data_IF_980905333886
#
_entry.id   IF_980905333886
#
_cell.length_a   1.000
_cell.length_b   1.000
_cell.length_c   1.000
_cell.angle_alpha   90.00
_cell.angle_beta   90.00
_cell.angle_gamma   90.00
#
_symmetry.space_group_name_H-M   'P 1'
#
loop_
_entity.id
_entity.type
_entity.pdbx_description
1 polymer ?
#
# COMPACT_ATOMS: atom_id res chain seq x y z
N UNK A 1 31.41 -1.41 -86.77
CA UNK A 1 30.32 -0.26 -87.00
C UNK A 1 29.72 -0.05 -85.59
N UNK A 2 29.88 1.01 -84.56
CA UNK A 2 28.68 2.01 -84.16
C UNK A 2 27.79 1.15 -83.23
N UNK A 3 27.57 1.68 -81.88
CA UNK A 3 27.61 2.82 -81.70
C UNK A 3 27.14 2.73 -80.03
N UNK A 4 27.82 4.04 -79.21
CA UNK A 4 27.38 4.43 -77.63
C UNK A 4 25.87 4.41 -77.19
N UNK A 5 26.24 3.95 -75.62
CA UNK A 5 25.39 4.85 -75.12
C UNK A 5 25.94 4.45 -73.69
N UNK A 6 26.29 5.04 -72.65
CA UNK A 6 25.68 7.07 -72.39
C UNK A 6 25.20 7.06 -71.01
N UNK A 7 25.69 6.73 -69.09
CA UNK A 7 24.53 6.60 -68.28
C UNK A 7 25.59 7.72 -66.83
N UNK A 8 25.58 8.59 -67.00
CA UNK A 8 26.18 9.48 -66.20
C UNK A 8 25.92 9.65 -64.39
N UNK A 9 26.34 9.16 -63.55
CA UNK A 9 26.10 9.35 -62.37
C UNK A 9 26.38 10.70 -61.38
N UNK A 10 25.56 11.15 -61.74
CA UNK A 10 25.77 12.60 -60.48
C UNK A 10 25.70 12.36 -59.10
N UNK A 11 27.09 12.46 -58.60
CA UNK A 11 27.08 12.61 -57.09
C UNK A 11 26.68 14.33 -56.58
N UNK A 12 25.57 13.80 -55.48
CA UNK A 12 24.85 15.22 -54.87
C UNK A 12 25.95 15.33 -53.58
N UNK A 13 26.50 16.28 -53.94
CA UNK A 13 27.53 16.72 -52.63
C UNK A 13 26.83 17.60 -51.68
N UNK A 14 25.81 16.84 -50.35
CA UNK A 14 25.17 17.73 -49.19
C UNK A 14 26.08 19.12 -48.73
N UNK A 15 26.73 20.53 -48.77
CA UNK A 15 27.10 21.14 -47.97
C UNK A 15 26.89 21.21 -46.92
N UNK A 16 27.47 20.94 -45.78
CA UNK A 16 27.42 21.45 -44.78
C UNK A 16 27.38 22.94 -44.16
N UNK A 17 26.33 23.49 -43.90
CA UNK A 17 26.11 25.17 -43.92
C UNK A 17 25.79 25.31 -42.23
N UNK A 18 26.95 25.40 -41.61
CA UNK A 18 27.00 26.02 -40.38
C UNK A 18 26.10 27.25 -40.13
N UNK A 19 25.04 27.48 -39.57
CA UNK A 19 24.42 29.00 -38.60
C UNK A 19 23.90 29.14 -37.34
N UNK A 20 25.23 29.27 -36.40
CA UNK A 20 25.17 28.90 -34.63
C UNK A 20 24.60 30.43 -34.04
N UNK A 21 23.63 31.15 -34.65
CA UNK A 21 22.77 32.53 -34.30
C UNK A 21 21.64 32.49 -34.61
N UNK A 22 21.01 31.64 -34.50
CA UNK A 22 19.39 31.22 -34.52
C UNK A 22 18.52 30.70 -33.37
N UNK A 23 19.99 30.40 -32.54
CA UNK A 23 19.35 29.13 -31.52
C UNK A 23 19.24 30.05 -29.75
N UNK A 24 19.76 31.43 -29.81
CA UNK A 24 19.43 31.96 -29.06
C UNK A 24 18.18 32.52 -28.77
N UNK A 25 17.17 32.86 -29.50
CA UNK A 25 15.74 33.70 -29.56
C UNK A 25 14.93 32.78 -28.95
N UNK A 26 14.63 31.60 -29.28
CA UNK A 26 13.58 30.50 -28.13
C UNK A 26 14.24 30.01 -26.98
N UNK A 27 15.19 29.87 -26.21
CA UNK A 27 15.34 29.70 -25.26
C UNK A 27 14.47 30.19 -24.36
N UNK A 28 14.02 31.30 -24.27
CA UNK A 28 14.25 32.19 -23.27
C UNK A 28 12.43 32.04 -23.20
N UNK A 29 11.31 31.99 -24.20
CA UNK A 29 9.84 31.36 -24.01
C UNK A 29 10.00 30.14 -23.71
N UNK A 30 10.64 29.14 -23.96
CA UNK A 30 10.26 27.91 -23.70
C UNK A 30 10.67 27.41 -21.87
N UNK A 31 11.53 28.70 -21.50
CA UNK A 31 12.00 28.58 -19.44
C UNK A 31 11.01 29.02 -18.76
N UNK A 32 9.85 29.98 -19.83
CA UNK A 32 8.80 30.56 -18.59
C UNK A 32 7.58 29.35 -18.33
N UNK A 33 7.44 28.77 -19.62
CA UNK A 33 6.35 27.57 -18.99
C UNK A 33 6.86 26.42 -18.44
N UNK A 34 7.52 26.05 -18.39
CA UNK A 34 8.52 24.75 -17.91
C UNK A 34 8.36 25.32 -15.93
N UNK A 35 8.45 26.31 -15.43
CA UNK A 35 8.33 26.62 -14.47
C UNK A 35 7.06 26.75 -13.54
N UNK A 36 5.73 26.50 -14.90
CA UNK A 36 4.52 26.81 -14.41
C UNK A 36 4.30 25.52 -13.80
N UNK A 37 4.46 24.36 -13.74
CA UNK A 37 3.78 23.48 -13.99
C UNK A 37 4.39 22.59 -12.49
N UNK A 38 5.63 23.42 -11.41
CA UNK A 38 5.89 22.74 -10.30
C UNK A 38 5.54 22.60 -9.01
N UNK A 39 4.24 23.38 -8.70
CA UNK A 39 3.61 23.94 -7.90
C UNK A 39 1.98 23.73 -7.62
N UNK A 40 1.12 22.62 -8.40
CA UNK A 40 0.07 22.06 -8.16
C UNK A 40 0.47 21.40 -6.24
N UNK A 41 0.74 21.93 -5.74
CA UNK A 41 1.22 20.94 -4.23
C UNK A 41 -0.14 20.83 -4.16
N UNK A 42 -0.81 19.24 -4.20
CA UNK A 42 -1.98 18.74 -4.59
C UNK A 42 -2.22 19.08 -3.03
N UNK A 43 -3.32 19.30 -2.24
CA UNK A 43 -3.79 20.09 -0.77
C UNK A 43 -3.97 18.87 -0.45
N UNK A 44 -3.24 19.30 0.85
CA UNK A 44 -2.96 17.49 1.70
C UNK A 44 -4.37 17.19 1.86
N UNK A 45 -4.14 15.97 2.26
CA UNK A 45 -5.69 15.33 2.37
C UNK A 45 -6.68 15.71 3.46
N UNK A 46 -7.66 15.86 3.65
CA UNK A 46 -8.57 16.61 4.52
C UNK A 46 -8.83 15.27 5.30
N UNK A 47 -8.97 15.23 6.75
CA UNK A 47 -9.35 13.74 7.40
C UNK A 47 -10.30 13.30 6.96
N UNK A 48 -11.75 13.53 6.25
CA UNK A 48 -12.68 12.68 5.67
C UNK A 48 -12.14 11.74 4.47
N UNK A 49 -11.36 13.04 3.71
CA UNK A 49 -11.04 12.00 2.16
C UNK A 49 -9.83 10.80 2.68
N UNK A 50 -9.29 11.41 3.82
CA UNK A 50 -8.08 10.70 4.46
C UNK A 50 -9.37 9.27 4.54
N UNK A 51 -9.79 9.24 5.72
CA UNK A 51 -11.13 8.51 6.02
C UNK A 51 -11.76 7.43 5.08
N UNK A 52 -12.80 8.21 4.36
CA UNK A 52 -12.74 7.27 2.75
C UNK A 52 -12.10 6.55 1.76
N UNK A 53 -11.03 7.32 2.11
CA UNK A 53 -9.78 6.39 1.02
C UNK A 53 -9.78 5.22 1.36
N UNK A 54 -9.16 5.14 2.94
CA UNK A 54 -8.98 3.86 3.98
C UNK A 54 -9.90 2.92 3.79
N UNK A 55 -11.20 3.15 4.17
CA UNK A 55 -12.25 2.58 4.47
C UNK A 55 -12.40 1.63 2.72
N UNK A 56 -12.26 2.55 2.07
CA UNK A 56 -12.33 1.80 0.13
C UNK A 56 -11.30 0.47 0.64
N UNK A 57 -9.81 0.51 1.08
CA UNK A 57 -9.50 -0.40 1.12
C UNK A 57 -9.66 -1.97 2.27
N UNK A 58 -9.83 -1.06 3.51
CA UNK A 58 -10.19 -2.12 4.76
C UNK A 58 -11.39 -2.46 4.52
N UNK A 59 -12.84 -2.20 3.66
CA UNK A 59 -13.63 -2.64 4.04
C UNK A 59 -13.98 -4.38 3.33
N UNK A 60 -13.26 -4.78 1.96
CA UNK A 60 -13.04 -5.91 1.49
C UNK A 60 -12.14 -6.86 2.14
N UNK A 61 -11.27 -6.33 2.47
CA UNK A 61 -10.16 -7.04 2.83
C UNK A 61 -10.49 -7.43 4.58
N UNK A 62 -11.21 -6.69 5.46
CA UNK A 62 -12.17 -6.90 6.74
C UNK A 62 -12.95 -7.76 6.40
N UNK A 63 -13.86 -8.12 5.39
CA UNK A 63 -14.85 -8.79 5.24
C UNK A 63 -14.27 -10.22 4.60
N UNK A 64 -13.06 -9.99 4.05
CA UNK A 64 -12.14 -11.60 3.86
C UNK A 64 -11.28 -12.18 5.08
N UNK A 65 -10.96 -11.22 5.68
CA UNK A 65 -10.08 -11.67 6.82
C UNK A 65 -11.37 -12.32 8.01
N UNK A 66 -12.75 -12.04 8.04
CA UNK A 66 -14.14 -12.46 8.52
C UNK A 66 -14.29 -14.10 7.73
N UNK A 67 -14.39 -13.96 6.44
CA UNK A 67 -14.34 -15.34 6.12
C UNK A 67 -13.32 -15.93 6.39
N UNK A 68 -12.36 -16.52 6.50
CA UNK A 68 -10.98 -17.07 6.10
C UNK A 68 -10.89 -17.31 8.21
N UNK A 69 -11.47 -16.37 8.72
CA UNK A 69 -11.25 -16.55 10.09
C UNK A 69 -12.31 -17.57 10.75
N UNK A 70 -13.40 -17.84 10.33
CA UNK A 70 -14.73 -18.30 10.60
C UNK A 70 -14.17 -19.79 11.24
N UNK A 71 -14.83 -19.47 12.52
CA UNK A 71 -14.46 -20.71 13.02
C UNK A 71 -13.12 -21.43 13.90
N UNK A 72 -12.00 -20.65 13.44
CA UNK A 72 -10.76 -20.30 13.80
C UNK A 72 -10.99 -20.69 15.68
N UNK A 73 -11.45 -20.31 16.27
CA UNK A 73 -11.52 -20.52 18.03
C UNK A 73 -12.00 -21.86 18.30
N UNK A 74 -13.13 -22.30 17.42
CA UNK A 74 -13.83 -23.47 17.45
C UNK A 74 -12.33 -24.67 17.22
N UNK A 75 -11.68 -24.41 16.06
CA UNK A 75 -10.60 -25.26 15.55
C UNK A 75 -9.58 -25.56 16.86
N UNK A 76 -9.26 -23.94 17.46
CA UNK A 76 -7.92 -24.42 18.49
C UNK A 76 -8.71 -25.20 19.75
N UNK A 77 -9.87 -24.78 20.15
CA UNK A 77 -10.33 -25.37 21.32
C UNK A 77 -10.44 -27.03 21.09
N UNK A 78 -10.74 -27.48 20.12
CA UNK A 78 -10.99 -29.07 19.29
C UNK A 78 -9.63 -29.65 19.10
N UNK A 79 -8.34 -29.10 19.45
CA UNK A 79 -7.24 -28.62 19.21
C UNK A 79 -6.59 -29.54 17.54
N UNK A 80 -7.87 -28.90 16.72
CA UNK A 80 -7.40 -28.63 15.46
C UNK A 80 -6.32 -28.16 15.22
N UNK A 81 -5.11 -27.88 15.58
CA UNK A 81 -4.46 -26.71 15.33
C UNK A 81 -3.84 -26.02 14.07
N UNK A 82 -3.74 -27.45 13.08
CA UNK A 82 -3.07 -27.33 11.69
C UNK A 82 -4.18 -26.34 10.84
N UNK A 83 -5.53 -26.87 11.41
CA UNK A 83 -6.50 -26.31 10.59
C UNK A 83 -6.71 -24.69 10.67
N UNK A 84 -6.77 -24.28 12.30
CA UNK A 84 -6.63 -22.88 12.67
C UNK A 84 -4.89 -22.02 12.35
N UNK A 85 -4.27 -22.97 12.32
CA UNK A 85 -2.78 -22.00 11.95
C UNK A 85 -2.91 -21.76 9.85
N UNK A 86 -3.86 -22.42 9.59
CA UNK A 86 -3.96 -22.48 7.81
C UNK A 86 -4.55 -20.80 8.12
N UNK A 87 -5.74 -20.90 8.93
CA UNK A 87 -6.78 -19.55 8.87
C UNK A 87 -6.38 -18.39 9.53
N UNK A 88 -5.07 -18.87 10.49
CA UNK A 88 -4.47 -17.24 10.52
C UNK A 88 -3.49 -17.05 9.57
N UNK A 89 -2.70 -18.18 8.96
CA UNK A 89 -1.75 -17.57 8.10
C UNK A 89 -2.51 -16.49 6.76
N UNK A 90 -3.63 -17.14 6.57
CA UNK A 90 -4.48 -16.07 5.30
C UNK A 90 -4.72 -14.77 6.13
N UNK A 91 -4.98 -14.92 7.49
CA UNK A 91 -5.66 -13.19 7.79
C UNK A 91 -3.85 -12.97 7.99
N UNK A 92 -2.53 -13.43 8.21
CA UNK A 92 -2.18 -12.47 8.25
C UNK A 92 -1.09 -11.76 7.00
N UNK A 93 -1.81 -12.55 5.95
CA UNK A 93 -1.48 -12.45 4.40
C UNK A 93 -2.57 -10.96 4.35
N UNK A 94 -3.47 -11.46 4.22
CA UNK A 94 -4.54 -10.26 4.00
C UNK A 94 -4.28 -8.59 4.43
N UNK A 95 -3.98 -8.96 6.25
CA UNK A 95 -4.05 -8.00 7.28
C UNK A 95 -2.89 -7.11 7.18
N UNK A 96 -1.33 -7.88 6.31
CA UNK A 96 -0.28 -7.30 5.54
C UNK A 96 -0.24 -6.67 4.66
N UNK A 97 -0.84 -7.00 3.73
CA UNK A 97 -1.22 -6.47 2.01
C UNK A 97 -2.41 -5.53 2.92
N UNK A 98 -3.33 -5.24 3.68
CA UNK A 98 -3.94 -4.00 4.05
C UNK A 98 -3.16 -2.92 4.53
N UNK A 99 -2.50 -3.50 5.39
CA UNK A 99 -1.86 -2.26 6.32
C UNK A 99 -0.49 -1.41 5.13
N UNK A 100 -0.22 -2.43 4.54
CA UNK A 100 0.90 -2.05 3.43
C UNK A 100 0.50 -0.80 2.27
N UNK A 101 -1.14 -1.30 1.80
CA UNK A 101 -2.28 -0.79 1.10
C UNK A 101 -2.20 0.84 1.91
N UNK A 102 -2.95 1.12 3.19
CA UNK A 102 -3.03 1.83 3.61
C UNK A 102 -2.21 2.92 3.91
N UNK A 103 -0.98 1.96 4.36
CA UNK A 103 0.15 3.12 5.38
C UNK A 103 1.04 3.97 3.76
N UNK A 104 0.17 3.68 2.77
CA UNK A 104 0.89 4.69 1.40
C UNK A 104 -0.14 5.90 0.91
N UNK A 105 -1.43 5.68 1.71
CA UNK A 105 -2.06 6.74 1.76
C UNK A 105 -1.18 8.36 2.33
N UNK A 106 -1.14 9.22 1.70
CA UNK A 106 -1.27 10.25 2.03
C UNK A 106 -1.34 10.54 3.51
N UNK A 107 -0.60 11.28 4.63
CA UNK A 107 -1.78 11.72 5.66
C UNK A 107 -1.83 13.05 5.74
N UNK A 108 -2.88 13.45 6.53
CA UNK A 108 -3.80 14.73 7.02
C UNK A 108 -2.76 15.16 7.94
N UNK A 109 -1.92 16.45 7.83
CA UNK A 109 -0.99 16.60 8.53
C UNK A 109 -0.82 16.66 10.02
N UNK A 110 -2.22 17.41 10.71
CA UNK A 110 -2.63 17.50 11.97
C UNK A 110 -3.06 15.87 12.18
N UNK A 111 -2.90 14.92 11.97
CA UNK A 111 -2.63 14.12 12.62
C UNK A 111 -1.84 12.98 12.08
N UNK A 112 -0.85 13.37 11.41
CA UNK A 112 0.72 12.62 11.52
C UNK A 112 0.88 11.80 12.46
N UNK A 113 1.18 12.84 13.66
CA UNK A 113 1.90 11.97 14.94
C UNK A 113 0.92 10.62 15.60
N UNK A 114 -0.44 10.86 15.36
CA UNK A 114 -1.37 10.07 15.82
C UNK A 114 -1.65 8.85 14.99
N UNK A 115 -1.58 8.98 13.62
CA UNK A 115 -1.37 8.21 12.69
C UNK A 115 -0.27 6.96 12.56
N UNK A 116 0.72 7.97 13.27
CA UNK A 116 2.16 7.29 13.28
C UNK A 116 2.20 6.32 14.61
N UNK A 117 1.97 6.64 15.51
CA UNK A 117 1.12 5.53 16.38
C UNK A 117 0.55 4.41 16.50
N UNK A 118 -1.12 5.09 15.32
CA UNK A 118 -1.82 3.49 14.88
C UNK A 118 -0.97 2.67 13.62
N UNK A 119 -0.25 3.30 13.59
CA UNK A 119 0.70 2.27 12.39
C UNK A 119 1.60 1.64 12.77
N UNK A 120 2.23 2.05 14.31
CA UNK A 120 2.71 1.16 14.94
C UNK A 120 2.36 0.06 15.53
N UNK A 121 0.94 0.45 16.36
CA UNK A 121 0.15 -1.01 16.77
C UNK A 121 -0.43 -1.89 16.14
N UNK A 122 -0.50 -1.21 14.41
CA UNK A 122 -1.21 -2.48 13.72
C UNK A 122 0.37 -3.01 13.41
N UNK A 123 1.49 -2.90 13.42
CA UNK A 123 2.53 -3.42 13.02
C UNK A 123 2.67 -4.58 13.96
N UNK A 124 2.69 -4.28 15.17
CA UNK A 124 2.66 -5.04 16.31
C UNK A 124 1.68 -6.19 15.99
N UNK A 125 0.61 -5.50 16.09
CA UNK A 125 -0.74 -6.75 15.40
C UNK A 125 -0.02 -8.20 14.30
N UNK A 126 0.37 -6.92 13.23
CA UNK A 126 1.12 -8.12 12.10
C UNK A 126 1.69 -9.44 12.48
N UNK A 127 2.98 -8.67 13.46
CA UNK A 127 3.95 -10.02 14.23
C UNK A 127 3.48 -10.83 15.34
N UNK A 128 2.46 -10.28 15.92
CA UNK A 128 1.57 -11.14 16.50
C UNK A 128 0.73 -12.13 16.11
N UNK A 129 0.07 -11.90 14.58
CA UNK A 129 -0.59 -13.13 14.07
C UNK A 129 0.40 -14.10 13.03
N UNK A 130 1.58 -13.60 13.33
CA UNK A 130 2.60 -14.28 12.42
C UNK A 130 3.11 -15.03 13.70
N UNK A 131 3.19 -14.75 14.77
CA UNK A 131 3.64 -15.38 15.67
C UNK A 131 2.89 -16.65 16.34
N UNK A 132 1.43 -16.38 15.99
CA UNK A 132 0.07 -17.10 16.71
C UNK A 132 0.16 -18.24 15.65
N UNK A 133 0.42 -17.62 14.01
CA UNK A 133 0.37 -19.12 13.21
C UNK A 133 1.39 -20.24 12.97
N UNK A 134 2.76 -19.21 13.52
CA UNK A 134 4.03 -19.95 13.62
C UNK A 134 3.85 -21.34 14.97
N UNK A 135 3.32 -20.66 16.46
CA UNK A 135 2.77 -21.38 17.63
C UNK A 135 1.64 -22.74 17.02
N UNK A 136 0.54 -22.40 16.52
CA UNK A 136 -0.24 -22.98 16.23
C UNK A 136 0.35 -24.20 15.26
N UNK A 137 0.97 -23.74 14.73
CA UNK A 137 1.75 -25.23 12.98
C UNK A 137 2.92 -25.99 13.80
N UNK A 138 3.30 -25.50 15.15
CA UNK A 138 4.48 -26.38 16.08
C UNK A 138 3.47 -27.05 17.37
N UNK A 139 2.19 -27.04 17.13
CA UNK A 139 0.94 -27.93 17.94
C UNK A 139 1.52 -26.99 19.47
N UNK A 140 1.48 -26.00 19.77
CA UNK A 140 1.95 -24.54 20.80
C UNK A 140 0.19 -24.12 21.25
N UNK A 141 -0.50 -24.72 21.59
CA UNK A 141 -1.95 -24.03 21.56
C UNK A 141 -1.65 -23.35 22.85
N UNK A 142 -1.37 -23.19 24.42
CA UNK A 142 -1.02 -22.22 25.16
C UNK A 142 -0.15 -21.03 24.79
N UNK A 143 1.26 -20.64 24.51
CA UNK A 143 1.92 -20.09 23.60
C UNK A 143 0.90 -18.88 22.72
N UNK A 144 0.19 -19.81 21.92
CA UNK A 144 -0.86 -19.16 20.07
C UNK A 144 -2.17 -18.35 21.41
N UNK A 145 -2.64 -19.13 22.35
CA UNK A 145 -3.23 -18.18 23.34
C UNK A 145 -3.04 -16.91 23.41
N UNK A 146 -2.09 -16.95 24.65
CA UNK A 146 -0.87 -15.85 24.93
C UNK A 146 -0.67 -14.92 23.93
N UNK A 147 -0.65 -15.22 22.73
CA UNK A 147 -0.36 -14.34 21.79
C UNK A 147 -1.82 -13.48 21.16
N UNK A 148 -2.54 -14.31 21.37
CA UNK A 148 -4.17 -14.08 20.69
C UNK A 148 -4.19 -12.54 21.64
N UNK A 149 -3.94 -12.88 22.91
CA UNK A 149 -4.77 -12.22 24.02
C UNK A 149 -3.79 -10.54 23.43
N UNK A 150 -2.19 -10.98 23.38
CA UNK A 150 -1.44 -9.43 23.13
C UNK A 150 -2.11 -9.07 22.42
N UNK A 151 -2.78 -9.69 21.24
CA UNK A 151 -2.83 -8.94 20.02
C UNK A 151 -4.61 -8.43 19.86
N UNK A 152 -5.17 -8.69 20.65
CA UNK A 152 -6.21 -8.43 20.73
C UNK A 152 -6.13 -7.01 22.00
N UNK A 153 -5.42 -6.79 22.96
CA UNK A 153 -5.42 -5.81 23.71
C UNK A 153 -4.27 -4.60 22.77
N UNK A 154 -3.55 -5.72 21.93
CA UNK A 154 -3.01 -4.07 20.67
C UNK A 154 -3.76 -3.73 20.01
N UNK A 155 -4.52 -4.34 19.58
CA UNK A 155 -6.17 -3.91 18.31
C UNK A 155 -6.77 -3.06 19.52
N UNK A 156 -7.35 -3.22 20.43
CA UNK A 156 -8.12 -2.24 21.36
C UNK A 156 -6.88 -0.85 21.23
N UNK A 157 -5.88 -0.82 22.03
CA UNK A 157 -4.79 0.14 21.49
C UNK A 157 -4.99 1.46 20.15
N UNK A 158 -5.29 0.36 19.39
CA UNK A 158 -5.05 1.13 17.83
C UNK A 158 -6.18 1.44 18.01
N UNK A 159 -7.59 0.72 17.92
CA UNK A 159 -8.50 1.32 17.69
C UNK A 159 -8.76 2.59 18.60
N UNK A 160 -8.45 2.86 20.02
CA UNK A 160 -7.99 4.24 20.85
C UNK A 160 -7.79 5.38 19.94
N UNK A 161 -6.66 5.22 19.71
CA UNK A 161 -5.83 6.22 18.86
C UNK A 161 -6.78 6.95 17.85
N UNK A 162 -7.29 5.79 17.35
CA UNK A 162 -7.68 6.54 15.63
C UNK A 162 -9.49 6.59 16.17
N UNK A 163 -10.25 6.48 17.40
CA UNK A 163 -11.59 6.45 17.77
C UNK A 163 -12.26 7.83 17.11
N UNK A 164 -11.99 8.94 17.01
CA UNK A 164 -12.19 10.23 16.47
C UNK A 164 -12.12 10.57 15.06
N UNK A 165 -11.91 9.06 14.14
CA UNK A 165 -11.85 9.15 12.65
C UNK A 165 -12.86 8.33 12.21
N UNK A 166 -13.60 7.85 13.51
CA UNK A 166 -15.00 7.13 12.83
C UNK A 166 -15.26 5.65 11.63
N UNK A 167 -13.22 5.31 12.18
CA UNK A 167 -13.59 3.96 10.72
C UNK A 167 -14.22 2.76 11.44
N UNK A 168 -15.33 2.49 10.42
CA UNK A 168 -15.63 1.23 10.25
C UNK A 168 -15.32 0.11 9.86
N UNK A 169 -14.38 0.01 9.01
CA UNK A 169 -13.29 -1.34 8.77
C UNK A 169 -12.02 -1.08 8.78
N UNK A 170 -11.51 0.18 9.12
CA UNK A 170 -10.23 0.34 9.46
C UNK A 170 -10.07 0.22 11.04
N UNK A 171 -11.05 -0.03 11.51
CA UNK A 171 -10.51 -0.31 13.20
C UNK A 171 -11.11 -2.07 13.26
N UNK A 172 -9.74 -2.07 13.46
CA UNK A 172 -9.52 -3.89 13.32
C UNK A 172 -9.98 -4.72 14.97
N UNK A 173 -11.45 -5.10 14.88
CA UNK A 173 -12.14 -6.25 16.06
C UNK A 173 -11.82 -7.50 16.10
N UNK A 174 -11.09 -8.08 16.76
CA UNK A 174 -10.87 -9.51 16.93
C UNK A 174 -12.21 -9.75 17.32
N UNK A 175 -13.42 -9.40 17.95
CA UNK A 175 -14.56 -9.72 18.21
C UNK A 175 -15.50 -10.20 16.98
N UNK A 176 -15.00 -8.83 15.63
CA UNK A 176 -16.00 -9.74 14.39
C UNK A 176 -15.25 -11.22 13.79
N UNK A 177 -14.00 -11.54 14.23
CA UNK A 177 -13.66 -12.82 13.89
C UNK A 177 -14.06 -14.37 13.89
N UNK A 178 -14.80 -14.02 15.04
CA UNK A 178 -15.83 -15.39 15.56
C UNK A 178 -14.80 -15.70 16.75
#
# INVERSE_FOLDING_TARGET
MIGRVGGRARRIEIAKGTNRRLWAGLAVLGAALILAAAALAAAAPTRDEYVSRLEAVCKPDAEATQRVMKGARADVRAERLALAAGKFAQATTIFGTTVKGISAAPRPPADAPKLSKWFGYLKNQESYLMQITAQLRAGHAIPAQRLTARFIHNGNLANNVVLAFGFDYCSFKFSRYG
#
